data_IF_951218823999
#
_entry.id   IF_951218823999
#
_cell.length_a   1.000
_cell.length_b   1.000
_cell.length_c   1.000
_cell.angle_alpha   90.00
_cell.angle_beta   90.00
_cell.angle_gamma   90.00
#
_symmetry.space_group_name_H-M   'P 1'
#
loop_
_entity.id
_entity.type
_entity.pdbx_description
1 polymer ?
#
# COMPACT_ATOMS: atom_id res chain seq x y z
N UNK A 1 23.01 13.85 -0.51
CA UNK A 1 23.26 12.63 -1.06
C UNK A 1 22.41 11.14 -0.52
N UNK A 2 22.76 10.60 0.43
CA UNK A 2 22.20 9.29 1.35
C UNK A 2 21.01 9.52 1.10
N UNK A 3 20.01 10.10 1.00
CA UNK A 3 18.64 10.15 0.73
C UNK A 3 17.91 9.53 -0.61
N UNK A 4 19.18 9.99 -1.75
CA UNK A 4 19.09 10.05 -2.81
C UNK A 4 19.34 8.12 -3.21
N UNK A 5 20.04 8.14 -2.78
CA UNK A 5 21.08 6.86 -3.39
C UNK A 5 20.09 5.67 -2.31
N UNK A 6 19.60 6.05 -0.95
CA UNK A 6 18.56 5.18 -0.95
C UNK A 6 17.05 5.08 -1.53
N UNK A 7 16.62 6.15 -2.36
CA UNK A 7 15.93 5.93 -2.62
C UNK A 7 15.93 4.95 -4.03
N UNK A 8 17.13 5.00 -5.01
CA UNK A 8 17.70 4.44 -5.92
C UNK A 8 17.59 3.01 -5.83
N UNK A 9 18.06 2.65 -4.32
CA UNK A 9 18.30 1.20 -4.32
C UNK A 9 17.07 0.15 -3.91
N UNK A 10 15.97 1.48 -3.27
CA UNK A 10 14.80 1.08 -2.85
C UNK A 10 13.91 0.71 -4.46
N UNK A 11 14.03 1.47 -5.32
CA UNK A 11 13.51 1.48 -6.76
C UNK A 11 13.90 0.33 -7.24
N UNK A 12 15.01 -0.09 -7.14
CA UNK A 12 15.49 -1.68 -7.24
C UNK A 12 15.54 -2.76 -7.24
N UNK A 13 15.40 -2.72 -5.51
CA UNK A 13 14.57 -3.76 -4.57
C UNK A 13 12.98 -3.86 -5.16
N UNK A 14 12.21 -2.79 -5.25
CA UNK A 14 10.91 -2.58 -5.72
C UNK A 14 10.75 -3.73 -6.89
N UNK A 15 11.28 -3.12 -7.78
CA UNK A 15 11.04 -3.94 -9.05
C UNK A 15 11.81 -5.22 -9.07
N UNK A 16 12.73 -6.09 -8.78
CA UNK A 16 13.19 -6.85 -8.44
C UNK A 16 11.76 -7.77 -7.92
N UNK A 17 11.14 -7.50 -6.73
CA UNK A 17 9.97 -7.84 -5.98
C UNK A 17 9.23 -7.93 -7.06
N UNK A 18 8.62 -7.36 -7.60
CA UNK A 18 7.87 -6.97 -8.51
C UNK A 18 7.85 -7.88 -9.37
N UNK A 19 8.92 -8.16 -10.33
CA UNK A 19 9.18 -9.16 -11.04
C UNK A 19 8.98 -10.73 -10.53
N UNK A 20 9.77 -10.79 -8.95
CA UNK A 20 9.66 -12.31 -8.26
C UNK A 20 7.80 -12.43 -8.23
N UNK A 21 7.07 -11.03 -7.69
CA UNK A 21 5.97 -11.61 -7.92
C UNK A 21 4.73 -11.56 -8.96
N UNK A 22 5.57 -11.17 -10.17
CA UNK A 22 4.97 -11.47 -11.87
C UNK A 22 5.23 -13.36 -12.09
N UNK A 23 6.20 -13.63 -11.36
CA UNK A 23 6.66 -14.91 -11.53
C UNK A 23 6.25 -16.05 -10.74
N UNK A 24 5.74 -15.60 -9.39
CA UNK A 24 4.65 -16.43 -8.51
C UNK A 24 3.21 -16.19 -9.41
N UNK A 25 2.66 -15.50 -10.06
CA UNK A 25 1.54 -15.12 -10.83
C UNK A 25 1.21 -16.17 -11.64
N UNK A 26 2.19 -16.01 -12.39
CA UNK A 26 2.29 -16.61 -13.30
C UNK A 26 2.46 -18.50 -12.91
N UNK A 27 2.69 -18.85 -11.93
CA UNK A 27 3.00 -19.95 -11.31
C UNK A 27 1.84 -20.88 -10.96
N UNK A 28 1.20 -19.94 -10.21
CA UNK A 28 -0.19 -20.18 -9.43
C UNK A 28 -1.43 -21.17 -10.05
N UNK A 29 -1.33 -22.12 -9.57
CA UNK A 29 -1.96 -23.43 -10.23
C UNK A 29 -3.26 -23.52 -10.10
N UNK A 30 -4.04 -22.39 -9.02
CA UNK A 30 -5.33 -22.66 -8.99
C UNK A 30 -6.13 -20.80 -9.78
N UNK A 31 -5.63 -20.42 -10.23
CA UNK A 31 -5.62 -19.19 -10.96
C UNK A 31 -5.86 -19.34 -12.18
N UNK A 32 -6.92 -18.77 -13.18
CA UNK A 32 -6.69 -19.09 -14.60
C UNK A 32 -6.25 -18.20 -15.21
N UNK A 33 -6.00 -18.62 -16.73
CA UNK A 33 -5.11 -17.72 -17.65
C UNK A 33 -5.71 -16.26 -17.74
N UNK A 34 -7.45 -16.37 -17.62
CA UNK A 34 -7.88 -14.78 -18.11
C UNK A 34 -7.37 -13.55 -16.87
N UNK A 35 -7.20 -14.84 -15.53
CA UNK A 35 -7.48 -13.57 -14.29
C UNK A 35 -5.70 -12.77 -13.82
N UNK A 36 -4.08 -14.37 -14.40
CA UNK A 36 -3.32 -14.04 -14.72
C UNK A 36 -2.77 -13.08 -15.21
N UNK A 37 -3.90 -13.12 -16.63
CA UNK A 37 -3.13 -11.63 -17.35
C UNK A 37 -3.46 -10.41 -16.85
N UNK A 38 -4.86 -10.46 -16.30
CA UNK A 38 -5.05 -9.30 -15.55
C UNK A 38 -4.61 -8.72 -13.80
N UNK A 39 -4.20 -10.15 -13.38
CA UNK A 39 -3.29 -9.37 -12.03
C UNK A 39 -2.02 -9.31 -12.72
N UNK A 40 -1.41 -9.65 -13.68
CA UNK A 40 0.02 -9.07 -14.73
C UNK A 40 0.30 -7.74 -14.78
N UNK A 41 -1.25 -7.64 -15.31
CA UNK A 41 -1.34 -6.13 -16.29
C UNK A 41 -1.33 -5.00 -15.13
N UNK A 42 -2.49 -5.39 -13.77
CA UNK A 42 -2.49 -4.42 -12.67
C UNK A 42 -1.06 -4.06 -11.97
N UNK A 43 -0.42 -5.42 -12.07
CA UNK A 43 1.32 -5.34 -11.24
C UNK A 43 2.06 -4.57 -12.04
N UNK A 44 1.77 -4.60 -13.06
CA UNK A 44 2.95 -3.91 -14.20
C UNK A 44 2.56 -2.66 -13.99
N UNK A 45 1.47 -2.07 -13.61
CA UNK A 45 0.56 -0.65 -13.68
C UNK A 45 0.85 0.17 -12.38
N UNK A 46 1.54 -0.61 -11.44
CA UNK A 46 1.38 -0.14 -9.72
C UNK A 46 2.84 0.83 -10.02
N UNK A 47 1.73 2.50 -9.52
CA UNK A 47 2.24 3.71 -9.36
C UNK A 47 3.60 3.39 -8.12
N UNK A 48 4.54 3.89 -8.01
CA UNK A 48 5.30 3.94 -6.92
C UNK A 48 6.25 5.30 -6.35
N UNK A 49 5.92 5.42 -5.25
CA UNK A 49 6.39 6.49 -4.10
C UNK A 49 6.98 5.71 -3.27
N UNK A 50 8.62 6.32 -3.41
CA UNK A 50 9.93 6.60 -2.20
C UNK A 50 9.78 7.97 -1.82
N UNK A 51 10.18 7.63 -0.72
CA UNK A 51 11.00 8.57 0.26
C UNK A 51 10.40 9.98 0.52
N UNK A 52 10.10 10.92 -0.83
CA UNK A 52 9.08 12.01 -0.38
C UNK A 52 8.32 12.64 -1.96
N UNK A 53 7.84 13.41 -1.75
CA UNK A 53 7.29 13.87 -2.88
C UNK A 53 7.86 15.02 -3.40
N UNK A 54 8.12 14.57 -5.36
CA UNK A 54 8.66 15.81 -5.91
C UNK A 54 8.19 17.46 -5.74
N UNK A 55 7.01 17.25 -5.60
CA UNK A 55 5.85 18.46 -5.40
C UNK A 55 5.75 18.53 -3.84
N UNK A 56 5.75 19.22 -2.84
CA UNK A 56 5.46 19.56 -1.71
C UNK A 56 3.88 20.03 -1.71
N UNK A 57 3.40 19.80 -0.58
CA UNK A 57 1.78 20.40 -0.21
C UNK A 57 1.84 21.79 0.07
N UNK A 58 0.85 22.65 -0.74
CA UNK A 58 1.35 24.15 -0.65
C UNK A 58 0.58 24.28 0.71
N UNK A 59 1.13 25.05 1.82
CA UNK A 59 0.18 25.49 2.65
C UNK A 59 0.24 26.51 2.91
N UNK A 60 0.71 27.71 2.32
CA UNK A 60 0.48 29.29 2.05
C UNK A 60 -0.76 29.90 2.15
N UNK A 61 -1.56 28.98 1.54
CA UNK A 61 -3.12 29.81 1.89
C UNK A 61 -3.80 29.29 3.49
N UNK A 62 -3.09 28.66 4.44
CA UNK A 62 -3.43 27.88 5.18
C UNK A 62 -2.99 29.33 6.53
N UNK A 63 -3.84 29.93 7.20
CA UNK A 63 -3.65 31.11 8.36
C UNK A 63 -3.58 30.21 9.43
N UNK A 64 -2.38 30.49 9.79
CA UNK A 64 -2.27 29.93 11.57
C UNK A 64 -2.00 31.32 12.59
N UNK A 65 -2.89 32.22 13.59
CA UNK A 65 -2.61 33.04 14.63
C UNK A 65 -2.24 32.29 15.96
N UNK A 66 -1.37 33.48 16.67
CA UNK A 66 -0.90 33.88 17.84
C UNK A 66 -2.23 34.02 19.32
N UNK A 67 -3.28 33.12 18.64
CA UNK A 67 -4.65 33.13 19.69
C UNK A 67 -4.62 31.69 20.51
N UNK A 68 -5.24 30.71 20.00
CA UNK A 68 -5.18 29.75 20.39
C UNK A 68 -4.95 28.01 19.70
N UNK A 69 -4.43 27.62 20.45
CA UNK A 69 -4.19 26.09 19.46
C UNK A 69 -5.66 25.35 19.18
N UNK A 70 -6.64 25.82 19.32
CA UNK A 70 -8.01 25.11 19.50
C UNK A 70 -8.42 26.17 18.15
N UNK A 71 -8.85 27.27 18.02
CA UNK A 71 -8.74 27.78 16.95
C UNK A 71 -7.52 27.79 15.53
N UNK A 72 -6.30 27.43 16.24
CA UNK A 72 -5.51 26.94 14.95
C UNK A 72 -5.97 25.46 14.02
N UNK A 73 -6.58 24.84 15.13
CA UNK A 73 -7.13 23.50 14.64
C UNK A 73 -8.41 23.39 13.90
N UNK A 74 -9.33 24.35 14.72
CA UNK A 74 -10.53 24.48 13.39
C UNK A 74 -10.09 25.43 12.37
N UNK A 75 -9.16 26.13 11.91
CA UNK A 75 -8.66 26.62 10.76
C UNK A 75 -8.20 26.06 9.63
N UNK A 76 -7.47 24.79 10.56
CA UNK A 76 -6.86 23.63 9.82
C UNK A 76 -7.67 22.75 9.13
N UNK A 77 -8.48 22.28 9.90
CA UNK A 77 -9.95 20.89 9.69
C UNK A 77 -10.71 22.36 8.18
N UNK A 78 -10.78 23.36 8.90
CA UNK A 78 -11.17 24.10 7.27
C UNK A 78 -11.11 24.35 6.51
N UNK A 79 -9.19 24.54 6.48
CA UNK A 79 -8.73 24.52 5.14
C UNK A 79 -8.53 23.41 4.28
N UNK A 80 -8.22 22.19 5.46
CA UNK A 80 -8.26 20.65 4.48
C UNK A 80 -9.74 20.26 4.17
N UNK A 81 -10.99 20.71 4.47
CA UNK A 81 -12.11 20.16 4.14
C UNK A 81 -12.00 21.13 2.71
N UNK A 82 -11.88 22.45 2.69
CA UNK A 82 -11.77 22.94 1.55
C UNK A 82 -11.36 22.94 0.49
N UNK A 83 -9.64 21.97 0.68
CA UNK A 83 -9.51 21.36 -0.33
C UNK A 83 -9.40 20.25 -0.94
N UNK A 84 -10.37 19.44 0.01
CA UNK A 84 -11.26 17.82 -0.12
C UNK A 84 -11.92 18.24 -1.44
N UNK A 85 -12.74 19.57 -1.09
CA UNK A 85 -13.93 20.10 -1.34
C UNK A 85 -13.29 20.56 -3.33
N UNK A 86 -12.49 21.20 -3.10
CA UNK A 86 -11.79 21.51 -4.55
C UNK A 86 -11.18 20.53 -5.26
N UNK A 87 -11.05 19.24 -5.16
CA UNK A 87 -11.09 18.20 -5.72
C UNK A 87 -12.19 17.29 -6.48
N UNK A 88 -13.01 17.85 -6.22
CA UNK A 88 -14.76 17.52 -6.50
C UNK A 88 -14.84 17.89 -8.12
N UNK A 89 -15.37 16.79 -9.11
CA UNK A 89 -14.49 16.89 -10.29
C UNK A 89 -13.81 17.12 -11.21
N UNK A 90 -12.60 17.34 -10.40
CA UNK A 90 -11.34 17.25 -11.29
C UNK A 90 -10.91 15.72 -11.65
N UNK A 91 -9.73 15.53 -11.88
CA UNK A 91 -9.15 14.42 -12.27
C UNK A 91 -8.61 13.66 -10.78
N UNK A 92 -8.44 12.32 -10.79
CA UNK A 92 -7.19 12.10 -9.47
C UNK A 92 -5.91 12.68 -9.92
N UNK A 93 -5.40 12.95 -9.06
CA UNK A 93 -3.55 13.46 -8.77
C UNK A 93 -3.08 12.07 -7.89
N UNK A 94 -3.00 11.68 -8.90
CA UNK A 94 -1.36 10.58 -8.94
C UNK A 94 -0.71 10.92 -8.20
N UNK A 95 -0.08 11.87 -8.09
CA UNK A 95 1.20 12.59 -7.47
C UNK A 95 0.56 12.62 -5.65
N UNK A 96 -0.08 12.66 -5.57
CA UNK A 96 -0.82 13.54 -3.95
C UNK A 96 -0.47 11.67 -3.08
N UNK A 97 0.50 12.18 -2.07
CA UNK A 97 0.67 11.71 -0.72
C UNK A 97 -0.27 11.85 0.43
N UNK A 98 -0.48 10.63 0.21
CA UNK A 98 -1.58 10.07 1.78
C UNK A 98 -1.03 10.23 3.47
N UNK A 99 0.38 9.52 3.24
CA UNK A 99 1.18 10.08 4.56
C UNK A 99 2.13 10.85 3.91
N UNK A 100 2.77 11.58 5.41
CA UNK A 100 4.03 12.48 4.96
C UNK A 100 5.32 11.73 5.31
N UNK A 101 6.52 12.18 4.52
CA UNK A 101 7.62 11.67 4.76
C UNK A 101 8.51 11.39 5.67
N UNK A 102 8.19 11.65 6.80
CA UNK A 102 8.84 11.13 8.03
C UNK A 102 7.89 10.30 8.88
N UNK A 103 6.87 9.55 8.32
CA UNK A 103 5.91 8.49 8.86
C UNK A 103 6.64 7.28 8.79
N UNK A 104 7.01 6.88 9.99
CA UNK A 104 7.35 5.06 10.18
C UNK A 104 6.37 4.30 9.35
N UNK A 105 5.48 3.94 8.18
CA UNK A 105 5.37 3.03 7.34
C UNK A 105 5.26 3.14 5.70
N UNK A 106 4.09 2.32 5.73
CA UNK A 106 4.27 2.37 3.87
C UNK A 106 2.42 2.31 3.59
N UNK A 107 2.07 2.05 2.27
CA UNK A 107 0.86 1.62 2.34
C UNK A 107 -0.02 1.43 0.81
N UNK A 108 -0.40 0.91 0.09
CA UNK A 108 -1.33 0.23 -1.07
C UNK A 108 -2.60 1.08 -0.67
N UNK A 109 -2.76 1.97 -2.16
CA UNK A 109 -4.18 2.58 -2.43
C UNK A 109 -4.63 1.83 -3.51
N UNK A 110 -5.77 1.23 -3.51
CA UNK A 110 -6.34 0.41 -4.88
C UNK A 110 -7.05 1.53 -5.67
N UNK A 111 -7.43 2.38 -5.26
CA UNK A 111 -8.26 3.91 -6.07
C UNK A 111 -6.80 4.61 -7.04
N UNK A 112 -5.88 3.96 -6.67
CA UNK A 112 -4.41 5.16 -7.91
C UNK A 112 -3.75 3.71 -8.44
N UNK A 113 -3.89 2.79 -7.72
CA UNK A 113 -2.92 1.30 -7.74
C UNK A 113 -1.81 1.45 -7.79
N UNK A 114 -1.46 2.00 -6.19
CA UNK A 114 -0.29 2.65 -5.90
C UNK A 114 0.66 2.01 -4.53
N UNK A 115 1.75 1.94 -4.40
CA UNK A 115 2.83 1.46 -3.02
C UNK A 115 3.63 2.76 -3.00
N UNK A 116 3.37 2.77 -1.35
CA UNK A 116 4.18 4.37 -1.39
C UNK A 116 5.15 3.76 0.05
N UNK A 117 6.25 3.74 -0.13
CA UNK A 117 7.17 3.87 1.05
C UNK A 117 7.83 5.41 1.72
N UNK A 118 7.19 6.61 2.65
CA UNK A 118 7.77 7.28 3.02
C UNK A 118 9.24 7.03 3.83
N UNK A 119 10.01 8.36 3.40
CA UNK A 119 11.69 8.31 4.10
C UNK A 119 11.65 7.99 5.49
N UNK A 120 10.65 7.91 5.98
CA UNK A 120 10.70 7.29 7.46
C UNK A 120 10.89 5.98 7.81
N UNK A 121 10.60 4.85 6.93
CA UNK A 121 10.46 3.61 6.83
C UNK A 121 11.74 3.05 6.29
N UNK A 122 12.20 4.00 5.49
CA UNK A 122 13.60 3.79 5.01
C UNK A 122 15.14 4.01 6.03
N UNK A 123 14.46 3.24 6.63
CA UNK A 123 15.63 3.34 8.07
C UNK A 123 16.20 2.16 8.95
N UNK A 124 17.33 2.01 9.50
CA UNK A 124 16.94 1.20 10.58
C UNK A 124 16.30 0.91 11.69
N UNK A 125 15.33 -0.59 11.74
CA UNK A 125 15.79 -1.68 11.36
C UNK A 125 15.01 -2.33 9.82
N UNK A 126 14.53 -1.14 9.50
CA UNK A 126 13.44 -1.91 8.22
C UNK A 126 14.72 -1.54 6.76
N UNK A 127 15.69 -0.68 6.42
CA UNK A 127 16.28 -0.51 5.50
C UNK A 127 17.76 -0.22 6.22
N UNK A 128 18.83 -0.91 5.39
CA UNK A 128 20.32 -0.10 5.62
C UNK A 128 21.13 0.10 4.29
N UNK A 129 21.38 1.07 4.25
CA UNK A 129 22.55 0.98 2.63
C UNK A 129 23.49 0.84 2.91
N UNK A 130 24.18 -0.14 4.04
CA UNK A 130 25.57 -0.65 3.96
C UNK A 130 25.20 -1.87 4.13
N UNK A 131 23.84 -2.43 4.19
CA UNK A 131 23.62 -3.84 5.06
C UNK A 131 23.82 -4.52 3.49
N UNK A 132 23.75 -5.42 3.51
CA UNK A 132 23.89 -6.90 2.44
C UNK A 132 21.93 -6.87 1.59
N UNK A 133 22.23 -7.12 0.45
CA UNK A 133 20.80 -7.59 -0.19
C UNK A 133 19.93 -8.49 0.47
N UNK A 134 20.72 -9.54 1.17
CA UNK A 134 19.73 -10.31 1.86
C UNK A 134 19.05 -10.05 3.19
N UNK A 135 19.86 -8.94 4.18
CA UNK A 135 19.08 -8.37 4.74
C UNK A 135 17.89 -7.04 4.87
N UNK A 136 17.87 -6.52 3.31
CA UNK A 136 17.58 -5.70 2.81
C UNK A 136 15.84 -6.19 2.14
N UNK A 137 16.13 -7.39 1.77
CA UNK A 137 15.37 -8.57 1.53
C UNK A 137 14.60 -8.88 2.63
N UNK A 138 15.12 -9.44 3.82
CA UNK A 138 14.64 -10.03 4.91
C UNK A 138 13.91 -8.79 5.58
N UNK A 139 14.14 -7.48 5.66
CA UNK A 139 13.72 -6.73 6.16
C UNK A 139 12.52 -5.70 5.44
N UNK A 140 13.00 -4.61 4.85
CA UNK A 140 11.99 -3.59 4.22
C UNK A 140 11.62 -4.04 2.98
N UNK A 141 12.14 -5.47 2.57
CA UNK A 141 11.45 -6.50 1.60
C UNK A 141 10.07 -7.27 1.81
N UNK A 142 9.93 -7.74 3.20
CA UNK A 142 9.12 -7.94 3.75
C UNK A 142 7.70 -6.90 3.63
N UNK A 143 7.90 -5.78 3.96
CA UNK A 143 6.83 -4.90 3.68
C UNK A 143 6.55 -4.72 2.34
N UNK A 144 7.78 -4.23 1.30
CA UNK A 144 7.37 -4.38 -0.13
C UNK A 144 6.34 -5.22 -0.66
N UNK A 145 6.96 -6.19 -0.25
CA UNK A 145 5.89 -7.68 -0.65
C UNK A 145 4.65 -7.48 -0.01
N UNK A 146 4.41 -6.74 1.39
CA UNK A 146 2.97 -6.95 1.65
C UNK A 146 2.03 -5.90 0.88
N UNK A 147 2.58 -5.01 1.09
CA UNK A 147 1.94 -3.29 0.13
C UNK A 147 1.61 -3.81 -1.25
N UNK A 148 2.46 -4.91 -2.07
CA UNK A 148 2.23 -4.98 -3.34
C UNK A 148 1.28 -6.16 -3.42
N UNK A 149 0.97 -7.24 -2.36
CA UNK A 149 0.23 -8.13 -1.78
C UNK A 149 -1.54 -7.73 -1.47
N UNK A 150 -1.50 -6.05 -1.28
CA UNK A 150 -2.56 -5.55 -0.72
C UNK A 150 -3.87 -5.34 -2.40
N UNK A 151 -2.56 -5.51 -3.16
CA UNK A 151 -3.39 -5.38 -4.62
C UNK A 151 -4.15 -6.28 -5.46
N UNK A 152 -4.16 -7.51 -4.77
CA UNK A 152 -4.94 -8.58 -5.21
C UNK A 152 -5.18 -9.29 -3.73
N UNK A 153 -5.28 -8.55 -2.47
CA UNK A 153 -6.01 -9.43 -1.38
C UNK A 153 -7.25 -9.31 -1.52
N UNK A 154 -8.18 -9.47 -0.19
CA UNK A 154 -9.58 -9.80 -0.42
C UNK A 154 -10.41 -8.18 -0.46
N UNK A 155 -9.97 -7.26 -0.45
CA UNK A 155 -10.15 -5.44 -0.63
C UNK A 155 -9.67 -5.10 -1.52
N UNK A 156 -8.32 -5.27 -2.31
CA UNK A 156 -7.80 -4.65 -3.25
C UNK A 156 -7.98 -5.61 -4.70
N UNK A 157 -8.01 -7.03 -4.99
CA UNK A 157 -8.52 -7.58 -5.71
C UNK A 157 -9.71 -6.97 -6.49
N UNK A 158 -10.63 -6.41 -5.93
CA UNK A 158 -11.85 -6.13 -6.20
C UNK A 158 -11.88 -4.60 -7.27
N UNK A 159 -10.46 -3.82 -7.17
CA UNK A 159 -10.06 -2.76 -7.72
C UNK A 159 -9.37 -3.32 -9.07
N UNK A 160 -9.58 -2.47 -10.67
CA UNK A 160 -8.78 -2.73 -11.44
C UNK A 160 -7.77 -2.06 -11.48
N UNK A 161 -6.64 -2.64 -12.33
CA UNK A 161 -5.38 -1.93 -13.11
C UNK A 161 -5.60 -0.18 -12.78
N UNK A 162 -6.81 0.46 -13.27
CA UNK A 162 -7.41 2.13 -13.53
C UNK A 162 -7.50 2.70 -12.21
N UNK A 163 -7.53 1.68 -11.19
CA UNK A 163 -8.17 2.05 -9.59
C UNK A 163 -9.72 1.89 -9.25
N UNK A 164 -10.66 1.45 -10.45
CA UNK A 164 -11.92 1.44 -10.75
C UNK A 164 -12.57 0.15 -9.87
N UNK A 165 -13.32 0.23 -8.69
CA UNK A 165 -14.17 -0.60 -8.51
C UNK A 165 -15.15 -1.41 -9.24
N UNK A 166 -14.16 -2.57 -10.08
CA UNK A 166 -14.24 -3.46 -10.69
C UNK A 166 -14.29 -4.79 -10.77
N UNK A 167 -14.98 -6.12 -10.83
CA UNK A 167 -14.61 -7.37 -10.64
C UNK A 167 -14.54 -7.48 -11.89
N UNK A 168 -12.80 -8.18 -11.84
CA UNK A 168 -11.92 -8.51 -13.11
C UNK A 168 -11.78 -9.72 -13.16
N UNK A 169 -12.08 -11.24 -11.90
CA UNK A 169 -12.10 -11.93 -11.94
C UNK A 169 -13.22 -12.82 -12.24
N UNK A 170 -12.63 -14.34 -12.45
CA UNK A 170 -13.73 -15.27 -12.87
C UNK A 170 -14.21 -15.46 -11.50
N UNK A 171 -15.33 -15.62 -11.76
CA UNK A 171 -16.36 -16.35 -10.32
C UNK A 171 -15.61 -17.82 -9.87
N UNK A 172 -14.93 -18.71 -10.79
CA UNK A 172 -14.38 -19.60 -10.35
C UNK A 172 -12.97 -19.61 -9.51
N UNK A 173 -12.19 -18.38 -9.77
CA UNK A 173 -10.71 -18.06 -9.36
C UNK A 173 -11.00 -17.38 -8.19
N UNK A 174 -12.54 -16.41 -8.15
CA UNK A 174 -12.84 -15.79 -6.73
C UNK A 174 -12.81 -17.14 -5.56
N UNK A 175 -13.76 -18.06 -6.24
CA UNK A 175 -14.39 -18.96 -5.34
C UNK A 175 -13.18 -19.57 -4.78
N UNK A 176 -11.93 -20.09 -5.44
CA UNK A 176 -10.73 -20.60 -4.92
C UNK A 176 -9.96 -19.33 -4.03
N UNK A 177 -9.97 -18.17 -4.30
CA UNK A 177 -9.38 -17.04 -3.63
C UNK A 177 -9.51 -17.50 -2.15
N UNK A 178 -11.28 -17.35 -1.74
CA UNK A 178 -12.13 -17.44 -0.94
C UNK A 178 -11.98 -18.55 -0.39
N UNK A 179 -11.82 -19.94 -1.02
CA UNK A 179 -11.60 -20.94 -0.32
C UNK A 179 -10.01 -21.14 0.54
N UNK A 180 -9.02 -20.50 0.24
CA UNK A 180 -7.66 -19.99 0.88
C UNK A 180 -7.98 -19.42 1.74
N UNK A 181 -8.45 -18.12 1.45
CA UNK A 181 -8.56 -17.01 2.10
C UNK A 181 -8.83 -17.78 3.70
N UNK A 182 -10.00 -18.86 3.14
CA UNK A 182 -10.82 -19.31 4.62
C UNK A 182 -9.85 -20.05 5.92
N UNK A 183 -8.61 -20.66 4.98
CA UNK A 183 -7.72 -21.04 5.99
C UNK A 183 -6.86 -20.50 6.50
N UNK A 184 -6.65 -18.89 6.22
CA UNK A 184 -6.29 -18.39 7.05
C UNK A 184 -6.87 -17.45 8.50
N UNK A 185 -8.19 -17.59 7.76
CA UNK A 185 -8.98 -16.93 9.10
C UNK A 185 -9.35 -17.92 10.02
N UNK A 186 -9.30 -19.47 9.65
CA UNK A 186 -9.70 -20.48 10.91
C UNK A 186 -7.99 -20.67 11.56
N UNK A 187 -6.88 -20.09 11.03
CA UNK A 187 -5.69 -20.22 11.71
C UNK A 187 -5.76 -19.38 12.89
N UNK A 188 -5.99 -17.94 12.77
CA UNK A 188 -5.65 -16.85 13.39
C UNK A 188 -7.08 -16.43 13.85
N UNK A 189 -8.06 -17.16 13.66
CA UNK A 189 -9.70 -16.81 14.36
C UNK A 189 -9.26 -18.09 15.70
N UNK A 190 -8.45 -19.29 16.01
CA UNK A 190 -8.12 -19.83 16.59
C UNK A 190 -7.26 -19.31 17.81
N UNK A 191 -6.58 -18.25 17.61
CA UNK A 191 -5.50 -17.59 18.50
C UNK A 191 -6.07 -16.67 19.41
N UNK A 192 -5.75 -16.98 21.17
CA UNK A 192 -6.37 -16.64 21.83
C UNK A 192 -5.34 -15.52 22.04
N UNK A 193 -5.89 -13.97 22.07
CA UNK A 193 -4.76 -13.19 22.24
C UNK A 193 -5.01 -12.00 23.45
N UNK A 194 -6.18 -12.89 24.21
CA UNK A 194 -6.49 -12.57 25.59
C UNK A 194 -7.46 -13.48 26.92
N UNK A 195 -7.15 -13.92 27.77
CA UNK A 195 -8.29 -14.71 28.44
C UNK A 195 -9.82 -14.92 27.34
N UNK A 196 -10.12 -15.56 26.77
CA UNK A 196 -11.74 -15.58 26.25
C UNK A 196 -11.72 -14.92 25.25
N UNK A 197 -10.45 -14.41 24.68
CA UNK A 197 -10.84 -13.11 23.30
C UNK A 197 -9.86 -13.85 22.08
N UNK A 198 -10.82 -13.98 21.36
CA UNK A 198 -10.05 -14.63 19.84
C UNK A 198 -10.10 -13.38 19.09
N UNK A 199 -9.08 -13.54 17.82
CA UNK A 199 -8.76 -12.63 16.53
C UNK A 199 -10.39 -12.67 16.04
N UNK A 200 -10.50 -11.86 15.03
CA UNK A 200 -11.41 -11.93 13.66
C UNK A 200 -10.59 -11.53 12.74
N UNK A 201 -9.90 -12.47 12.31
CA UNK A 201 -9.62 -12.57 11.18
C UNK A 201 -9.89 -12.12 9.98
N UNK A 202 -11.15 -12.58 9.43
CA UNK A 202 -12.02 -11.90 8.71
C UNK A 202 -12.11 -10.18 8.48
N UNK A 203 -11.69 -9.88 9.39
CA UNK A 203 -11.93 -8.26 9.74
C UNK A 203 -10.41 -7.80 8.82
N UNK A 204 -9.38 -8.43 9.81
CA UNK A 204 -7.98 -8.24 9.19
C UNK A 204 -7.61 -9.25 7.81
N UNK A 205 -8.18 -9.72 7.10
CA UNK A 205 -7.67 -10.96 6.25
C UNK A 205 -6.67 -10.11 5.28
N UNK A 206 -6.59 -8.93 4.62
CA UNK A 206 -5.51 -8.55 3.84
C UNK A 206 -4.35 -8.24 4.35
N UNK A 207 -4.68 -7.93 5.95
CA UNK A 207 -2.91 -7.95 6.93
C UNK A 207 -2.79 -9.07 7.34
N UNK A 208 -2.81 -10.15 6.84
CA UNK A 208 -2.75 -12.00 7.42
C UNK A 208 -2.35 -12.72 6.00
N UNK A 209 -2.61 -12.27 4.69
CA UNK A 209 -2.61 -12.65 3.54
C UNK A 209 -1.26 -12.33 3.33
#
# INVERSE_FOLDING_TARGET
VYKRQAKERMVALVKNLQESLGERVKGLAWMGDSTKVKALEKLATFHVKIGYPDKWKDYSTLEIKDDSYWANMERTNEWNHAEMVAKAGKPVDKEEWLMTPQTVNAYYNPTTNEICFPAGILQYPFFDMNADDAFNYGAIGVVIGHEMTHGFDDQGRQYDKDGNLKDWWTDEDSKRFDERAQVMVNVFDSIEVAPGVHGNCRMTLGENI
#
